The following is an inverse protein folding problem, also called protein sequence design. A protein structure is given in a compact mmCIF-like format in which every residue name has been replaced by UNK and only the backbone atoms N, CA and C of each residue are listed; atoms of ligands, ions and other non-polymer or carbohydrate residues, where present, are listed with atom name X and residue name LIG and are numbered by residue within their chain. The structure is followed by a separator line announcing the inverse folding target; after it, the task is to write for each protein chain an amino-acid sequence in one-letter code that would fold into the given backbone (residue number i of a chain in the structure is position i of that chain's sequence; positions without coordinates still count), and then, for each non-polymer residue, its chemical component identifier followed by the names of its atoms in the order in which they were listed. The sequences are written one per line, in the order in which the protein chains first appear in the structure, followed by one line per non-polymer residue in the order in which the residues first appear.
data_IF_184674831616
#
_entry.id   IF_184674831616
#
_cell.length_a   1.000
_cell.length_b   1.000
_cell.length_c   1.000
_cell.angle_alpha   90.00
_cell.angle_beta   90.00
_cell.angle_gamma   90.00
#
_symmetry.space_group_name_H-M   'P 1'
#
loop_
_entity.id
_entity.type
_entity.pdbx_description
1 polymer ?
#
# COMPACT_ATOMS: atom_id res chain seq x y z
N UNK A 1 7.62 -25.85 23.25
CA UNK A 1 6.80 -25.93 22.05
C UNK A 1 6.38 -24.60 22.04
N UNK A 2 7.05 -23.65 22.48
CA UNK A 2 6.00 -22.01 21.90
C UNK A 2 5.28 -22.08 20.74
N UNK A 3 3.61 -21.95 21.20
CA UNK A 3 2.54 -21.30 20.41
C UNK A 3 3.28 -19.52 20.39
N UNK A 4 3.89 -19.24 19.32
CA UNK A 4 3.75 -17.74 19.36
C UNK A 4 2.36 -17.16 18.58
N UNK A 5 2.09 -16.51 19.82
CA UNK A 5 0.88 -16.08 20.11
C UNK A 5 0.73 -14.90 18.72
N UNK A 6 0.46 -15.61 17.88
CA UNK A 6 -0.33 -14.60 16.47
C UNK A 6 -0.90 -13.07 17.43
N UNK A 7 0.03 -12.21 17.26
CA UNK A 7 -0.43 -10.93 17.17
C UNK A 7 -1.60 -10.38 16.26
N UNK A 8 -2.51 -10.67 16.52
CA UNK A 8 -3.81 -10.22 15.83
C UNK A 8 -4.09 -9.01 15.30
N UNK A 9 -3.18 -7.98 16.01
CA UNK A 9 -3.36 -6.61 15.86
C UNK A 9 -1.66 -6.28 14.39
N UNK A 10 -1.44 -6.49 13.30
CA UNK A 10 -0.83 -6.69 12.99
C UNK A 10 -1.08 -6.21 11.19
N UNK A 11 -0.26 -5.63 10.64
CA UNK A 11 -0.29 -4.85 9.45
C UNK A 11 -0.22 -5.93 8.33
N UNK A 12 0.95 -6.49 9.21
CA UNK A 12 1.84 -8.38 8.16
C UNK A 12 1.01 -9.07 8.23
N UNK A 13 1.79 -10.16 7.14
CA UNK A 13 1.04 -11.82 6.91
C UNK A 13 1.51 -12.49 8.47
N UNK A 14 1.64 -13.56 8.64
CA UNK A 14 1.85 -14.37 9.48
C UNK A 14 3.33 -14.74 10.21
N UNK A 15 4.01 -14.78 8.81
CA UNK A 15 5.52 -14.33 9.24
C UNK A 15 5.99 -13.21 9.48
N UNK A 16 5.09 -11.53 9.55
CA UNK A 16 5.49 -11.01 10.44
C UNK A 16 6.48 -10.16 9.02
N UNK A 17 7.07 -10.20 7.93
CA UNK A 17 7.48 -9.73 7.07
C UNK A 17 6.54 -9.04 5.86
N UNK A 18 5.97 -10.01 5.26
CA UNK A 18 5.08 -9.34 4.14
C UNK A 18 3.80 -8.32 4.75
N UNK A 19 4.02 -6.97 3.86
CA UNK A 19 2.73 -6.10 4.51
C UNK A 19 1.66 -6.35 3.59
N UNK A 20 0.28 -6.36 4.53
CA UNK A 20 -0.94 -6.33 3.43
C UNK A 20 -1.64 -5.39 3.15
N UNK A 21 -1.48 -5.34 2.03
CA UNK A 21 -1.76 -4.25 0.70
C UNK A 21 -3.59 -3.91 0.63
N UNK A 22 -4.00 -5.22 0.87
CA UNK A 22 -5.26 -5.36 0.66
C UNK A 22 -6.25 -6.39 1.18
N UNK A 23 -6.96 -6.61 1.71
CA UNK A 23 -7.86 -7.18 1.90
C UNK A 23 -8.95 -7.17 1.39
N UNK A 24 -9.50 -9.12 1.10
CA UNK A 24 -10.96 -9.26 0.14
C UNK A 24 -11.40 -9.84 1.34
N UNK A 25 -12.67 -10.07 1.37
CA UNK A 25 -13.52 -10.63 2.41
C UNK A 25 -14.92 -11.32 1.96
N UNK A 26 -14.99 -12.73 2.45
CA UNK A 26 -16.20 -13.32 1.48
C UNK A 26 -17.03 -14.27 2.69
N UNK A 27 -18.26 -14.67 2.00
CA UNK A 27 -19.09 -15.89 3.14
C UNK A 27 -19.06 -16.87 2.53
N UNK A 28 -19.50 -18.24 3.05
CA UNK A 28 -19.73 -19.18 2.58
C UNK A 28 -21.44 -19.30 1.67
N UNK A 29 -21.48 -19.62 1.15
CA UNK A 29 -22.35 -19.43 0.35
C UNK A 29 -23.34 -20.75 -0.19
N UNK A 30 -24.60 -20.47 0.01
CA UNK A 30 -25.13 -22.32 -0.25
C UNK A 30 -25.17 -22.75 -2.21
N UNK A 31 -24.94 -21.73 -3.41
CA UNK A 31 -24.32 -21.68 -4.22
C UNK A 31 -23.08 -22.23 -4.30
N UNK A 32 -22.51 -23.22 -3.39
CA UNK A 32 -21.21 -23.30 -3.03
C UNK A 32 -20.07 -23.55 -3.73
N UNK A 33 -20.93 -24.62 -5.42
CA UNK A 33 -19.04 -25.02 -6.11
C UNK A 33 -18.98 -23.77 -7.05
N UNK A 34 -20.22 -23.93 -8.21
CA UNK A 34 -19.94 -22.38 -9.35
C UNK A 34 -19.01 -20.94 -8.55
N UNK A 35 -19.35 -20.60 -7.06
CA UNK A 35 -18.70 -19.56 -6.37
C UNK A 35 -17.18 -19.88 -5.72
N UNK A 36 -17.42 -21.36 -5.78
CA UNK A 36 -15.67 -21.52 -5.17
C UNK A 36 -14.75 -21.68 -6.42
N UNK A 37 -15.83 -22.48 -7.35
CA UNK A 37 -14.41 -22.42 -8.76
C UNK A 37 -14.16 -21.19 -8.96
N UNK A 38 -14.66 -20.10 -9.37
CA UNK A 38 -14.60 -18.26 -9.44
C UNK A 38 -13.56 -17.97 -8.81
N UNK A 39 -13.95 -18.54 -7.25
CA UNK A 39 -12.49 -17.83 -6.47
C UNK A 39 -11.36 -18.56 -6.37
N UNK A 40 -11.65 -19.57 -6.53
CA UNK A 40 -9.75 -20.43 -7.36
C UNK A 40 -9.64 -19.71 -8.43
N UNK A 41 -9.99 -19.28 -9.52
CA UNK A 41 -9.71 -19.09 -11.03
C UNK A 41 -9.05 -17.24 -10.49
N UNK A 42 -10.11 -16.74 -9.92
CA UNK A 42 -9.28 -15.27 -9.16
C UNK A 42 -8.65 -15.00 -8.93
N UNK A 43 -7.84 -16.00 -7.42
CA UNK A 43 -6.74 -15.72 -6.90
C UNK A 43 -5.79 -17.09 -7.19
N UNK A 44 -6.25 -18.01 -8.45
CA UNK A 44 -4.63 -17.96 -9.39
C UNK A 44 -4.51 -16.77 -10.49
N UNK A 45 -5.06 -15.95 -10.64
CA UNK A 45 -4.96 -15.11 -11.38
C UNK A 45 -4.33 -13.89 -10.74
N UNK A 46 -4.65 -13.69 -9.31
CA UNK A 46 -3.97 -12.69 -8.71
C UNK A 46 -2.51 -13.29 -8.98
N UNK A 47 -2.22 -14.37 -7.85
CA UNK A 47 -0.63 -15.00 -8.35
C UNK A 47 -0.34 -15.16 -9.35
N UNK A 48 -0.88 -15.28 -10.49
CA UNK A 48 -0.38 -15.18 -11.37
C UNK A 48 0.49 -13.95 -12.03
N UNK A 49 -0.45 -12.62 -11.68
CA UNK A 49 -0.06 -11.34 -11.77
C UNK A 49 1.08 -10.89 -10.79
N UNK A 50 1.78 -11.97 -9.51
CA UNK A 50 2.89 -12.06 -8.66
C UNK A 50 2.67 -11.23 -7.57
N UNK A 51 1.46 -11.17 -7.16
CA UNK A 51 0.40 -10.85 -5.92
C UNK A 51 0.56 -12.25 -5.12
N UNK A 52 1.24 -11.80 -3.77
CA UNK A 52 1.11 -12.82 -2.93
C UNK A 52 -0.05 -12.97 -1.81
N UNK A 53 -0.91 -14.09 -1.72
CA UNK A 53 -1.84 -14.41 -0.64
C UNK A 53 -1.66 -14.75 0.47
N UNK A 54 -2.58 -14.70 1.53
CA UNK A 54 -2.52 -15.60 2.67
C UNK A 54 -4.44 -15.43 3.31
N UNK A 55 -4.92 -16.56 3.43
CA UNK A 55 -6.00 -16.82 3.63
C UNK A 55 -5.89 -17.34 5.02
N UNK A 56 -6.98 -16.23 5.88
CA UNK A 56 -7.35 -16.44 7.11
C UNK A 56 -8.68 -17.03 7.15
N UNK A 57 -9.09 -18.47 7.94
CA UNK A 57 -10.24 -19.27 8.18
C UNK A 57 -10.90 -18.30 8.41
N UNK A 58 -12.72 -18.48 8.15
CA UNK A 58 -13.82 -18.05 9.48
C UNK A 58 -13.81 -18.20 10.74
N UNK A 59 -12.88 -19.48 11.31
CA UNK A 59 -12.76 -19.41 12.60
C UNK A 59 -12.08 -18.90 13.41
N UNK A 60 -11.30 -17.64 12.36
CA UNK A 60 -10.63 -16.72 13.13
C UNK A 60 -11.54 -15.29 13.13
N UNK A 61 -12.38 -15.15 12.45
CA UNK A 61 -13.57 -14.47 12.32
C UNK A 61 -14.24 -13.81 13.19
N UNK A 62 -14.94 -12.73 14.22
CA UNK A 62 -15.47 -12.63 14.89
C UNK A 62 -16.77 -13.09 14.76
N UNK A 63 -17.80 -13.31 13.48
CA UNK A 63 -18.60 -13.80 13.32
C UNK A 63 -18.65 -15.43 13.07
N UNK A 64 -17.98 -15.74 13.13
CA UNK A 64 -17.10 -17.37 12.60
C UNK A 64 -17.94 -17.72 11.04
N UNK A 65 -17.98 -16.85 10.36
CA UNK A 65 -18.49 -16.51 9.02
C UNK A 65 -17.73 -16.30 7.70
N UNK A 66 -17.01 -15.35 8.37
CA UNK A 66 -16.09 -14.53 7.59
C UNK A 66 -14.27 -14.76 6.88
N UNK A 67 -14.14 -15.15 5.79
CA UNK A 67 -13.16 -15.50 5.45
C UNK A 67 -12.25 -14.10 4.91
N UNK A 68 -10.95 -13.94 5.66
CA UNK A 68 -10.21 -13.16 4.74
C UNK A 68 -9.36 -13.29 4.41
N UNK A 69 -9.00 -12.98 2.63
CA UNK A 69 -8.08 -12.89 1.94
C UNK A 69 -6.75 -11.75 2.16
N UNK A 70 -6.24 -12.14 2.59
CA UNK A 70 -5.03 -10.84 2.83
C UNK A 70 -3.77 -11.08 1.42
N UNK A 71 -3.94 -9.65 0.61
CA UNK A 71 -3.00 -9.47 -0.91
C UNK A 71 -1.10 -8.76 -0.07
N UNK A 72 -0.73 -9.03 -0.61
CA UNK A 72 0.67 -8.31 -0.49
C UNK A 72 1.08 -8.24 -1.88
N UNK A 73 1.58 -7.09 -1.97
CA UNK A 73 2.72 -6.74 -4.00
C UNK A 73 4.13 -6.88 -3.38
N UNK A 74 4.63 -7.65 -3.77
CA UNK A 74 6.30 -7.65 -4.10
C UNK A 74 6.67 -6.59 -4.69
N UNK A 75 8.07 -6.09 -4.24
CA UNK A 75 8.64 -5.06 -4.98
C UNK A 75 8.76 -5.02 -6.78
N UNK A 76 8.52 -5.72 -7.42
CA UNK A 76 8.95 -5.98 -8.42
C UNK A 76 7.07 -5.64 -9.21
N UNK A 77 6.33 -6.60 -8.80
CA UNK A 77 4.95 -5.79 -8.81
C UNK A 77 4.65 -4.57 -9.28
N UNK A 78 4.95 -3.71 -7.64
CA UNK A 78 4.84 -2.12 -7.09
C UNK A 78 5.67 -1.20 -8.52
N UNK A 79 6.88 -1.95 -8.52
CA UNK A 79 7.61 -1.20 -9.57
C UNK A 79 7.01 -0.97 -11.14
N UNK A 80 6.69 -2.17 -11.31
CA UNK A 80 6.29 -2.34 -13.46
C UNK A 80 4.85 -1.90 -12.44
N UNK A 81 3.64 -1.62 -12.06
CA UNK A 81 2.71 -0.71 -11.90
C UNK A 81 2.42 0.39 -11.84
N UNK A 82 3.57 0.68 -10.70
CA UNK A 82 3.94 2.31 -10.46
C UNK A 82 4.29 2.68 -11.93
N UNK A 83 5.45 2.51 -12.60
CA UNK A 83 5.71 3.06 -14.03
C UNK A 83 4.57 3.43 -14.83
N UNK A 84 3.56 2.16 -15.29
CA UNK A 84 2.50 2.04 -16.07
C UNK A 84 1.97 2.80 -15.30
N UNK A 85 1.08 3.19 -13.95
CA UNK A 85 0.69 4.01 -13.86
C UNK A 85 0.95 5.80 -13.49
N UNK A 86 2.42 6.06 -14.03
CA UNK A 86 2.76 7.06 -14.00
C UNK A 86 2.93 7.68 -12.67
N UNK A 87 3.30 7.42 -11.99
CA UNK A 87 2.77 7.29 -9.94
C UNK A 87 4.03 8.15 -10.22
N UNK A 88 3.72 9.33 -9.45
CA UNK A 88 4.98 10.66 -9.04
C UNK A 88 5.80 10.04 -7.82
N UNK A 89 6.77 10.31 -7.93
CA UNK A 89 7.76 9.55 -6.60
C UNK A 89 8.97 10.82 -6.76
N UNK A 90 9.74 11.12 -5.45
CA UNK A 90 10.48 11.90 -5.36
C UNK A 90 12.28 11.51 -5.89
N UNK A 91 12.76 12.39 -6.40
CA UNK A 91 13.69 12.53 -6.41
C UNK A 91 14.94 13.38 -6.22
N UNK A 92 14.25 14.45 -5.62
CA UNK A 92 15.34 15.07 -5.31
C UNK A 92 14.52 16.26 -4.27
N UNK A 93 15.11 16.53 -3.07
CA UNK A 93 14.90 17.41 -2.00
C UNK A 93 14.55 18.70 -2.30
N UNK A 94 13.32 19.24 -2.04
CA UNK A 94 13.34 20.89 -2.34
C UNK A 94 14.27 21.46 -1.87
N UNK A 95 15.36 22.35 -2.40
CA UNK A 95 16.08 23.22 -2.35
C UNK A 95 15.35 24.83 -2.32
N UNK A 96 13.92 25.06 -2.18
CA UNK A 96 13.33 26.15 -2.60
C UNK A 96 12.65 26.25 -0.93
N UNK A 97 13.07 27.38 -0.20
CA UNK A 97 12.67 27.65 0.86
C UNK A 97 10.94 27.57 1.39
N UNK A 98 10.43 27.17 2.28
CA UNK A 98 8.97 27.18 2.31
C UNK A 98 8.73 28.21 2.81
N UNK A 99 7.57 28.62 1.82
CA UNK A 99 6.60 30.50 2.76
C UNK A 99 7.54 31.58 2.31
N UNK A 100 8.39 31.56 1.53
CA UNK A 100 8.99 32.73 0.69
C UNK A 100 8.03 32.76 -0.61
N UNK A 101 7.46 34.18 -0.59
CA UNK A 101 7.00 34.57 -2.19
C UNK A 101 5.54 33.74 -2.58
N UNK A 102 4.32 33.76 -1.88
CA UNK A 102 3.09 33.84 -2.15
C UNK A 102 2.57 34.97 -2.09
N UNK A 103 2.05 35.63 -3.80
CA UNK A 103 1.11 36.76 -3.53
C UNK A 103 0.01 36.83 -2.42
N UNK A 104 -0.26 37.85 -1.65
CA UNK A 104 -1.50 38.01 -0.69
C UNK A 104 -1.15 37.16 0.58
N UNK A 105 -0.44 36.77 0.97
CA UNK A 105 0.17 35.73 2.43
C UNK A 105 -0.38 36.76 3.44
N UNK A 106 -0.78 38.02 3.47
CA UNK A 106 -1.60 38.17 4.46
C UNK A 106 -2.93 37.44 4.47
N UNK A 107 -3.70 37.14 3.66
CA UNK A 107 -5.16 36.59 4.06
C UNK A 107 -4.70 35.02 4.69
N UNK A 108 -4.42 34.50 4.43
CA UNK A 108 -3.71 33.45 5.03
C UNK A 108 -3.21 33.00 6.34
N UNK A 109 -3.22 34.77 6.92
CA UNK A 109 -2.65 34.28 8.14
C UNK A 109 -3.64 34.67 9.34
N UNK A 110 -4.53 34.59 9.28
CA UNK A 110 -5.39 33.96 10.42
C UNK A 110 -5.63 32.61 10.26
N UNK A 111 -5.41 31.90 9.50
CA UNK A 111 -5.33 30.65 9.48
C UNK A 111 -4.44 29.61 9.36
N UNK A 112 -3.06 30.15 9.70
CA UNK A 112 -1.76 29.43 9.13
C UNK A 112 -1.67 29.20 10.96
N UNK A 113 -1.01 27.69 11.24
CA UNK A 113 -0.88 27.28 12.15
C UNK A 113 0.26 27.53 12.84
N UNK A 114 0.97 27.78 14.07
CA UNK A 114 2.24 28.15 14.71
C UNK A 114 3.14 26.77 14.43
N UNK A 115 4.11 27.04 14.13
CA UNK A 115 5.05 26.52 13.33
C UNK A 115 5.66 24.87 13.99
N UNK A 116 5.35 25.33 15.58
CA UNK A 116 5.83 24.15 16.45
C UNK A 116 4.36 23.04 16.50
N UNK A 117 3.36 23.52 15.81
CA UNK A 117 2.40 22.34 15.33
C UNK A 117 2.71 22.06 14.19
N UNK A 118 3.28 22.51 13.09
CA UNK A 118 3.08 22.00 11.91
C UNK A 118 3.99 20.74 11.65
N UNK A 119 5.28 20.21 12.55
CA UNK A 119 6.35 19.21 12.01
C UNK A 119 6.37 19.48 11.01
N UNK A 120 7.22 20.46 10.66
CA UNK A 120 7.28 20.70 8.62
C UNK A 120 9.16 19.68 8.57
N UNK A 121 8.25 18.81 7.02
CA UNK A 121 8.76 18.16 6.29
C UNK A 121 9.40 18.18 4.79
N UNK A 122 10.39 18.10 4.88
CA UNK A 122 11.14 18.62 3.74
C UNK A 122 10.13 18.20 2.20
N UNK A 123 10.00 19.11 1.60
CA UNK A 123 9.40 18.94 -0.08
C UNK A 123 10.72 18.30 -0.83
N UNK A 124 9.87 17.40 -1.65
CA UNK A 124 10.69 17.02 -2.39
C UNK A 124 10.28 17.45 -4.38
N UNK A 125 10.99 17.31 -4.67
CA UNK A 125 11.09 17.49 -6.16
C UNK A 125 10.40 15.72 -7.13
N UNK A 126 9.28 15.92 -7.38
CA UNK A 126 8.57 14.71 -8.18
C UNK A 126 8.75 14.77 -9.61
N UNK A 127 8.81 13.08 -10.05
CA UNK A 127 9.03 12.85 -11.37
C UNK A 127 8.06 11.24 -11.49
N UNK A 128 7.43 11.13 -12.14
CA UNK A 128 6.76 10.00 -13.05
C UNK A 128 7.86 8.88 -12.40
N UNK A 129 7.85 8.06 -11.70
CA UNK A 129 8.20 6.64 -11.71
C UNK A 129 8.61 6.14 -12.72
N UNK A 130 10.09 5.61 -13.13
CA UNK A 130 10.63 4.84 -14.64
C UNK A 130 11.46 3.49 -13.69
N UNK A 131 11.00 2.35 -13.89
CA UNK A 131 11.32 1.20 -13.51
C UNK A 131 12.52 0.94 -13.95
N UNK A 132 13.19 1.64 -15.39
CA UNK A 132 14.61 1.30 -16.30
C UNK A 132 15.61 2.58 -15.47
N UNK A 133 14.78 3.81 -14.73
CA UNK A 133 15.91 4.43 -14.17
C UNK A 133 16.08 4.56 -12.80
N UNK A 134 15.71 3.17 -11.73
CA UNK A 134 15.12 3.55 -10.61
C UNK A 134 16.59 4.07 -9.74
N UNK A 135 17.98 4.65 -10.02
CA UNK A 135 18.81 5.21 -9.77
C UNK A 135 18.67 6.64 -9.76
N UNK A 136 17.99 6.93 -10.36
CA UNK A 136 17.71 8.61 -10.83
C UNK A 136 16.27 8.70 -9.61
N UNK A 137 15.79 7.67 -8.46
CA UNK A 137 15.02 8.55 -7.51
C UNK A 137 15.71 8.33 -5.64
N UNK A 138 14.76 8.99 -4.81
CA UNK A 138 15.43 8.82 -3.77
C UNK A 138 14.67 7.47 -2.96
N UNK A 139 15.72 6.30 -3.36
CA UNK A 139 15.22 5.02 -2.62
C UNK A 139 16.39 4.62 -1.85
N UNK A 140 15.68 5.09 -0.59
CA UNK A 140 16.74 4.74 0.54
C UNK A 140 16.41 2.98 1.12
N UNK A 141 15.20 2.65 0.86
CA UNK A 141 14.47 1.23 1.35
C UNK A 141 13.31 0.84 0.69
N UNK A 142 13.27 0.11 -0.26
CA UNK A 142 11.89 -0.39 -1.16
C UNK A 142 10.95 -0.66 -0.76
N UNK A 143 10.99 -1.33 0.62
CA UNK A 143 9.71 -1.98 1.58
C UNK A 143 9.12 -0.19 2.34
N UNK A 144 9.93 0.34 2.13
CA UNK A 144 8.82 1.87 2.46
C UNK A 144 8.54 2.53 1.58
N UNK A 145 9.83 2.53 0.16
CA UNK A 145 9.15 3.72 -0.79
C UNK A 145 8.57 4.36 -1.43
N UNK A 146 7.40 3.22 -1.40
CA UNK A 146 5.79 3.29 -1.52
C UNK A 146 5.25 3.37 -0.47
N UNK A 147 4.35 4.47 -0.20
CA UNK A 147 3.79 4.89 1.41
C UNK A 147 2.18 3.05 0.93
N UNK A 148 2.00 2.92 1.87
CA UNK A 148 0.84 2.54 2.49
C UNK A 148 -0.47 2.69 1.33
N UNK A 149 -1.41 4.13 0.76
CA UNK A 149 -1.71 4.70 0.23
C UNK A 149 -1.68 4.27 -1.12
N UNK A 150 -0.53 4.21 -1.63
CA UNK A 150 0.15 3.85 -2.87
C UNK A 150 0.14 2.56 -3.18
N UNK A 151 0.31 2.29 -2.38
CA UNK A 151 0.55 0.29 -2.17
C UNK A 151 -0.72 -0.25 -2.14
N UNK A 152 -2.01 0.32 -1.83
CA UNK A 152 -3.24 -0.24 -1.92
C UNK A 152 -3.77 0.24 -3.15
N UNK A 153 -3.43 1.52 -3.37
CA UNK A 153 -4.10 2.07 -5.10
C UNK A 153 -3.61 1.16 -6.16
N UNK A 154 -2.50 0.43 -6.15
CA UNK A 154 -1.63 0.05 -7.27
C UNK A 154 -2.46 -1.23 -7.15
N UNK A 155 -2.60 -2.20 -6.11
CA UNK A 155 -2.93 -3.69 -5.96
C UNK A 155 -4.44 -3.37 -6.39
N UNK A 156 -4.89 -2.69 -6.23
CA UNK A 156 -6.75 -1.93 -5.96
C UNK A 156 -6.71 -1.99 -7.88
N UNK A 157 -5.86 -1.75 -8.88
CA UNK A 157 -5.44 -1.40 -10.00
C UNK A 157 -5.30 -2.64 -10.53
N UNK A 158 -4.80 -3.64 -9.83
CA UNK A 158 -4.61 -5.32 -9.81
C UNK A 158 -5.37 -6.16 -10.16
N UNK A 159 -6.05 -6.27 -9.22
CA UNK A 159 -7.08 -7.17 -8.53
C UNK A 159 -8.58 -6.59 -9.04
#
# INVERSE_FOLDING_TARGET
TDRLQQNKDTVFFRDGVRRIDFILSYLDDKDGEKKQERRREFEANLKKAGLELETEDKSDSDDLKTYFLKIHAPWEVLATYADVLKIKVPFKESDIPHGQDVPLEWLSRPFRLPEKVMRPQPDYFTSPFDKDKIDFFLIKNQDTFFPPSTRNRIVSTVS
#
